data_IF_099720040918
#
_entry.id   IF_099720040918
#
_cell.length_a   1.000
_cell.length_b   1.000
_cell.length_c   1.000
_cell.angle_alpha   90.00
_cell.angle_beta   90.00
_cell.angle_gamma   90.00
#
_symmetry.space_group_name_H-M   'P 1'
#
loop_
_entity.id
_entity.type
_entity.pdbx_description
1 polymer ?
#
# COMPACT_ATOMS: atom_id res chain seq x y z
N UNK A 1 -15.25 -62.82 3.10
CA UNK A 1 -16.24 -61.65 3.39
C UNK A 1 -15.01 -60.52 2.92
N UNK A 2 -14.82 -59.43 2.38
CA UNK A 2 -14.34 -58.76 2.42
C UNK A 2 -14.18 -57.40 2.47
N UNK A 3 -13.39 -56.74 4.06
CA UNK A 3 -14.07 -55.96 4.61
C UNK A 3 -12.92 -54.56 3.91
N UNK A 4 -14.02 -53.90 3.10
CA UNK A 4 -13.23 -52.24 2.40
C UNK A 4 -13.25 -51.77 3.09
N UNK A 5 -11.96 -51.43 3.77
CA UNK A 5 -11.42 -49.93 4.95
C UNK A 5 -11.59 -48.90 3.08
N UNK A 6 -12.80 -48.02 3.72
CA UNK A 6 -12.30 -46.50 3.42
C UNK A 6 -11.58 -45.77 4.13
N UNK A 7 -10.54 -45.49 3.88
CA UNK A 7 -9.64 -44.02 4.07
C UNK A 7 -9.93 -43.18 3.84
N UNK A 8 -10.93 -42.42 4.51
CA UNK A 8 -11.44 -41.16 4.05
C UNK A 8 -9.99 -40.30 4.22
N UNK A 9 -9.45 -40.22 3.16
CA UNK A 9 -8.30 -39.07 3.15
C UNK A 9 -8.99 -37.32 3.35
N UNK A 10 -8.91 -36.87 4.73
CA UNK A 10 -9.16 -35.42 4.76
C UNK A 10 -8.44 -34.68 4.01
N UNK A 11 -8.17 -33.82 3.44
CA UNK A 11 -7.73 -32.94 2.56
C UNK A 11 -7.94 -31.77 3.59
N UNK A 12 -7.33 -31.34 4.49
CA UNK A 12 -7.26 -29.99 5.18
C UNK A 12 -7.29 -29.42 4.31
N UNK A 13 -7.62 -28.56 3.57
CA UNK A 13 -7.61 -27.09 2.61
C UNK A 13 -6.90 -26.64 3.96
N UNK A 14 -5.19 -25.85 4.06
CA UNK A 14 -5.26 -24.76 4.83
C UNK A 14 -5.81 -24.14 3.78
N UNK A 15 -6.62 -23.43 4.04
CA UNK A 15 -7.25 -21.68 3.17
C UNK A 15 -6.62 -20.93 4.71
N UNK A 16 -5.29 -20.79 4.03
CA UNK A 16 -4.31 -19.41 4.45
C UNK A 16 -5.68 -18.30 4.12
N UNK A 17 -6.20 -17.81 5.28
CA UNK A 17 -6.52 -16.26 5.71
C UNK A 17 -5.78 -15.71 5.54
N UNK A 18 -6.52 -15.06 3.97
CA UNK A 18 -6.48 -14.25 2.90
C UNK A 18 -7.19 -12.93 3.75
N UNK A 19 -6.56 -12.18 4.63
CA UNK A 19 -6.81 -11.14 5.08
C UNK A 19 -7.78 -10.79 3.93
N UNK A 20 -9.57 -10.13 4.17
CA UNK A 20 -9.90 -9.86 3.29
C UNK A 20 -9.13 -8.62 2.03
N UNK A 21 -8.42 -8.44 1.43
CA UNK A 21 -7.95 -7.05 0.77
C UNK A 21 -8.99 -7.16 -0.56
N UNK A 22 -9.27 -5.98 -0.71
CA UNK A 22 -9.90 -5.63 -1.86
C UNK A 22 -9.39 -5.45 -3.05
N UNK A 23 -7.85 -5.77 -3.36
CA UNK A 23 -6.85 -5.60 -4.42
C UNK A 23 -6.87 -7.17 -5.11
N UNK A 24 -6.53 -6.56 -6.09
CA UNK A 24 -6.04 -7.65 -7.21
C UNK A 24 -5.08 -7.44 -8.43
N UNK A 25 -4.16 -8.19 -8.50
CA UNK A 25 -3.21 -7.51 -9.75
C UNK A 25 -3.59 -7.58 -10.99
N UNK A 26 -4.06 -6.92 -11.85
CA UNK A 26 -4.12 -5.98 -12.69
C UNK A 26 -5.73 -5.83 -12.85
N UNK A 27 -6.14 -6.00 -11.93
CA UNK A 27 -7.60 -4.90 -12.09
C UNK A 27 -7.57 -3.28 -11.28
N UNK A 28 -8.40 -2.90 -11.03
CA UNK A 28 -8.57 -1.96 -10.90
C UNK A 28 -8.63 -1.63 -9.01
N UNK A 29 -7.88 -0.24 -9.09
CA UNK A 29 -7.71 -0.11 -7.33
C UNK A 29 -9.07 0.32 -6.96
N UNK A 30 -9.61 -0.03 -5.45
CA UNK A 30 -10.66 0.97 -4.97
C UNK A 30 -10.55 2.14 -5.04
N UNK A 31 -11.99 3.12 -5.11
CA UNK A 31 -11.84 4.19 -5.07
C UNK A 31 -10.70 4.85 -3.76
N UNK A 32 -10.08 5.63 -3.81
CA UNK A 32 -9.61 6.66 -3.01
C UNK A 32 -9.68 8.14 -2.52
N UNK A 33 -10.60 7.84 -1.12
CA UNK A 33 -10.99 8.92 -0.06
C UNK A 33 -10.76 9.46 0.64
N UNK A 34 -9.62 10.92 -0.14
CA UNK A 34 -8.70 11.81 0.84
C UNK A 34 -9.60 13.04 1.23
N UNK A 35 -9.69 13.35 2.22
CA UNK A 35 -9.76 15.12 2.64
C UNK A 35 -8.49 15.92 2.54
N UNK A 36 -7.56 15.63 2.75
CA UNK A 36 -6.91 16.71 2.73
C UNK A 36 -4.96 15.87 2.33
N UNK A 37 -4.48 16.64 1.67
CA UNK A 37 -2.83 16.16 1.46
C UNK A 37 -1.81 17.18 1.89
N UNK A 38 -0.74 17.05 2.13
CA UNK A 38 0.29 17.77 2.37
C UNK A 38 1.42 17.55 1.31
N UNK A 39 1.87 18.71 0.52
CA UNK A 39 3.13 18.21 -0.71
C UNK A 39 1.86 18.52 -1.88
N UNK A 40 2.11 17.56 -3.20
CA UNK A 40 1.01 16.93 -4.22
C UNK A 40 0.27 16.67 -4.37
N UNK A 41 -0.55 17.42 -4.71
CA UNK A 41 -2.41 16.67 -4.82
C UNK A 41 -1.88 15.47 -5.82
N UNK A 42 -3.27 14.86 -5.50
CA UNK A 42 -3.50 13.32 -6.64
C UNK A 42 -3.64 14.22 -7.99
N UNK A 43 -4.18 14.93 -8.12
CA UNK A 43 -5.23 15.67 -9.22
C UNK A 43 -3.26 16.32 -10.32
N UNK A 44 -2.27 16.79 -9.29
CA UNK A 44 -1.56 17.19 -9.79
C UNK A 44 0.03 16.37 -10.03
N UNK A 45 -0.15 15.05 -9.59
CA UNK A 45 0.77 14.22 -9.72
C UNK A 45 0.99 13.82 -10.99
N UNK A 46 2.20 14.20 -11.56
CA UNK A 46 2.90 13.93 -13.26
C UNK A 46 3.08 11.96 -13.81
N UNK A 47 3.45 11.39 -12.32
CA UNK A 47 3.95 10.41 -12.65
C UNK A 47 3.68 9.36 -13.20
N UNK A 48 3.19 8.65 -14.07
CA UNK A 48 2.59 7.28 -14.40
C UNK A 48 2.51 6.31 -13.53
N UNK A 49 3.13 6.13 -12.31
CA UNK A 49 2.99 5.47 -11.11
C UNK A 49 2.76 6.16 -10.19
N UNK A 50 1.82 5.28 -9.45
CA UNK A 50 1.54 5.76 -7.61
C UNK A 50 1.83 4.42 -7.17
N UNK A 51 2.74 5.07 -5.65
CA UNK A 51 3.01 3.90 -4.85
C UNK A 51 2.02 4.75 -3.53
N UNK A 52 0.88 3.92 -3.48
CA UNK A 52 0.07 4.33 -1.77
C UNK A 52 0.82 3.48 -0.91
N UNK A 53 0.94 4.08 -0.01
CA UNK A 53 1.81 3.51 1.31
C UNK A 53 0.73 4.11 2.95
N UNK A 54 -0.13 2.75 3.15
CA UNK A 54 -0.61 2.78 4.39
C UNK A 54 -0.04 3.08 5.91
N UNK A 55 -0.58 3.69 5.97
CA UNK A 55 0.82 3.88 7.18
C UNK A 55 -0.16 4.47 8.49
N UNK A 56 0.49 4.21 10.48
CA UNK A 56 -0.07 4.99 11.58
C UNK A 56 1.23 5.86 11.85
N UNK A 57 1.13 7.05 12.22
CA UNK A 57 1.78 7.67 12.29
C UNK A 57 2.39 7.52 13.73
N UNK A 58 2.27 7.09 14.46
CA UNK A 58 2.23 6.79 16.15
C UNK A 58 2.85 5.69 16.32
N UNK A 59 2.88 4.68 15.20
CA UNK A 59 3.44 3.01 15.58
C UNK A 59 5.39 3.63 14.85
N UNK A 60 5.75 3.31 16.12
CA UNK A 60 7.40 3.40 15.61
C UNK A 60 7.95 2.50 14.63
N UNK A 61 7.67 1.14 14.36
CA UNK A 61 7.55 0.26 13.75
C UNK A 61 7.47 0.79 12.06
N UNK A 62 6.45 1.13 11.62
CA UNK A 62 5.67 1.55 10.73
C UNK A 62 6.79 2.91 9.88
N UNK A 63 6.47 4.11 10.84
CA UNK A 63 7.58 5.19 10.63
C UNK A 63 9.25 4.58 10.12
N UNK A 64 9.78 3.58 10.60
CA UNK A 64 11.13 3.32 10.33
C UNK A 64 11.13 2.44 9.20
N UNK A 65 10.13 1.95 9.01
CA UNK A 65 9.95 1.52 7.51
C UNK A 65 9.37 2.01 6.23
N UNK A 66 8.76 3.20 6.83
CA UNK A 66 8.46 4.11 5.74
C UNK A 66 9.46 4.83 5.45
N UNK A 67 10.61 5.29 6.41
CA UNK A 67 12.14 5.37 6.28
C UNK A 67 13.03 4.70 5.35
N UNK A 68 13.22 3.84 5.75
CA UNK A 68 14.03 2.74 4.52
C UNK A 68 12.92 2.72 3.27
N UNK A 69 11.86 2.44 3.01
CA UNK A 69 11.02 2.85 1.77
C UNK A 69 11.29 3.55 1.27
N UNK A 70 11.11 5.17 1.30
CA UNK A 70 11.51 6.27 0.75
C UNK A 70 13.01 6.26 -0.22
N UNK A 71 14.32 5.32 0.99
CA UNK A 71 15.30 5.87 0.17
C UNK A 71 15.18 4.39 -0.68
N UNK A 72 14.89 3.46 -0.77
CA UNK A 72 14.89 3.03 -1.79
C UNK A 72 13.81 3.18 -3.05
N UNK A 73 12.57 4.09 -2.60
CA UNK A 73 11.77 4.30 -3.89
C UNK A 73 12.58 5.35 -4.28
N UNK A 74 13.16 6.01 -4.16
CA UNK A 74 14.34 7.43 -4.93
C UNK A 74 14.56 6.55 -6.51
N UNK A 75 15.09 5.38 -6.58
CA UNK A 75 15.55 4.32 -7.75
C UNK A 75 14.44 5.12 -9.03
N UNK A 76 13.16 5.43 -8.38
CA UNK A 76 11.61 5.81 -9.24
C UNK A 76 11.34 7.13 -9.33
N UNK A 77 12.41 7.92 -8.88
CA UNK A 77 12.04 9.22 -8.75
C UNK A 77 11.75 9.86 -10.18
N UNK A 78 10.91 10.31 -10.45
CA UNK A 78 10.06 10.95 -11.53
C UNK A 78 9.73 9.91 -12.48
N UNK A 79 9.28 8.45 -12.21
CA UNK A 79 8.66 7.54 -12.90
C UNK A 79 7.17 7.47 -11.84
N UNK A 80 7.22 7.19 -10.55
CA UNK A 80 6.61 7.19 -9.86
C UNK A 80 6.90 8.00 -8.22
N UNK A 81 4.78 8.26 -8.08
CA UNK A 81 5.11 9.04 -6.90
C UNK A 81 4.73 8.32 -6.03
N UNK A 82 5.13 8.63 -4.17
CA UNK A 82 4.50 7.75 -3.47
C UNK A 82 3.76 8.85 -2.59
N UNK A 83 2.45 8.32 -2.16
CA UNK A 83 1.66 8.68 -1.20
C UNK A 83 1.25 8.34 -0.40
N UNK A 84 1.67 8.78 1.09
CA UNK A 84 1.77 8.43 2.57
C UNK A 84 0.32 8.34 3.17
N UNK A 85 -1.14 7.39 3.71
CA UNK A 85 -2.01 7.44 3.49
C UNK A 85 -2.22 7.15 4.64
N UNK A 86 -2.63 7.80 5.90
CA UNK A 86 -2.60 8.04 7.10
C UNK A 86 -4.40 8.33 7.82
N UNK A 87 -5.13 7.48 8.77
CA UNK A 87 -6.17 7.92 9.10
C UNK A 87 -5.81 8.85 10.33
N UNK A 88 -4.37 8.86 11.00
CA UNK A 88 -4.74 10.40 11.69
C UNK A 88 -5.15 11.55 11.40
N UNK A 89 -5.53 12.39 11.90
CA UNK A 89 -6.23 13.66 11.47
C UNK A 89 -4.80 14.84 12.09
N UNK A 90 -4.92 15.81 10.85
CA UNK A 90 -3.65 16.30 10.75
C UNK A 90 -3.27 17.02 12.11
N UNK A 91 -3.78 17.17 13.18
CA UNK A 91 -3.34 18.19 14.11
C UNK A 91 -3.18 16.99 15.00
N UNK A 92 -2.75 15.69 14.98
CA UNK A 92 -2.08 14.61 16.16
C UNK A 92 -0.86 14.28 15.69
N UNK A 93 0.18 14.34 15.53
CA UNK A 93 1.21 13.84 14.35
C UNK A 93 1.47 13.65 13.47
N UNK A 94 1.00 14.96 12.76
CA UNK A 94 1.80 15.46 11.06
C UNK A 94 2.84 15.82 10.95
N UNK A 95 3.55 16.43 12.02
CA UNK A 95 5.29 16.20 12.16
C UNK A 95 5.86 15.11 11.61
N UNK A 96 5.49 13.87 12.24
CA UNK A 96 5.94 12.41 12.07
C UNK A 96 6.11 12.00 10.51
N UNK A 97 5.43 12.85 9.78
CA UNK A 97 4.71 12.39 8.48
C UNK A 97 5.20 13.33 7.54
N UNK A 98 5.50 14.40 7.71
CA UNK A 98 5.85 16.00 7.10
C UNK A 98 6.98 15.81 6.75
N UNK A 99 7.80 15.33 7.18
CA UNK A 99 8.99 15.17 7.14
C UNK A 99 9.63 14.24 6.29
N UNK A 100 8.52 13.63 5.51
CA UNK A 100 8.90 12.66 4.18
C UNK A 100 8.53 13.76 2.95
N UNK A 101 8.02 14.55 3.32
CA UNK A 101 7.15 15.39 2.21
C UNK A 101 8.53 15.88 0.89
N UNK A 102 8.38 15.49 0.18
CA UNK A 102 9.69 15.80 -0.88
C UNK A 102 9.11 15.66 -2.44
N UNK A 103 9.59 16.23 -3.24
CA UNK A 103 9.41 16.14 -4.86
C UNK A 103 8.32 14.53 -5.31
N UNK A 104 8.79 13.97 -4.52
CA UNK A 104 8.40 12.56 -4.61
C UNK A 104 7.14 12.05 -3.78
N UNK A 105 7.24 12.51 -2.45
CA UNK A 105 6.92 11.64 -1.70
C UNK A 105 5.78 12.81 -0.86
N UNK A 106 4.39 12.50 -1.04
CA UNK A 106 3.14 13.33 -0.37
C UNK A 106 2.59 12.46 0.59
N UNK A 107 1.29 13.44 1.80
CA UNK A 107 0.84 12.73 2.80
C UNK A 107 -0.37 12.83 2.26
N UNK A 108 -1.17 12.05 2.65
CA UNK A 108 -2.90 11.93 2.48
C UNK A 108 -3.74 11.43 3.77
N UNK A 109 -4.66 12.52 4.18
CA UNK A 109 -5.46 12.39 5.24
C UNK A 109 -6.19 11.08 4.70
N UNK A 110 -7.02 10.13 5.56
CA UNK A 110 -7.87 9.30 5.17
C UNK A 110 -9.12 9.46 6.96
N UNK A 111 -9.64 10.54 6.58
CA UNK A 111 -10.29 10.51 7.80
C UNK A 111 -11.57 9.65 7.76
N UNK A 112 -11.75 9.14 8.99
CA UNK A 112 -13.29 8.28 9.02
C UNK A 112 -12.54 6.95 8.40
N UNK A 113 -11.14 6.32 7.82
CA UNK A 113 -10.70 5.29 7.19
C UNK A 113 -11.03 4.42 5.90
N UNK A 114 -11.99 5.22 5.15
CA UNK A 114 -12.41 5.47 4.32
C UNK A 114 -12.18 4.83 3.10
N UNK A 115 -10.81 4.69 2.93
CA UNK A 115 -9.56 4.79 2.00
C UNK A 115 -8.98 3.22 2.36
N UNK A 116 -8.58 3.55 3.74
CA UNK A 116 -8.05 1.94 4.47
C UNK A 116 -9.29 0.69 4.25
N UNK A 117 -10.45 1.14 4.42
CA UNK A 117 -12.03 0.20 4.11
C UNK A 117 -12.07 -0.46 2.88
N UNK A 118 -11.81 0.78 2.04
CA UNK A 118 -12.46 0.49 0.39
C UNK A 118 -11.10 -0.38 -0.17
N UNK A 119 -9.58 -0.30 0.60
CA UNK A 119 -8.23 -1.29 -0.04
C UNK A 119 -8.41 -2.30 0.78
N UNK A 120 -9.25 -2.73 2.18
CA UNK A 120 -8.93 -3.80 2.62
C UNK A 120 -8.21 -3.71 3.74
N UNK A 121 -7.40 -2.59 4.31
CA UNK A 121 -6.19 -3.17 4.96
C UNK A 121 -6.35 -3.11 6.61
N UNK A 122 -5.73 -4.29 6.71
CA UNK A 122 -5.95 -4.51 8.09
C UNK A 122 -4.85 -4.30 8.50
N UNK A 123 -3.38 -4.58 8.02
CA UNK A 123 -1.96 -4.38 8.35
C UNK A 123 -1.29 -3.31 8.26
N UNK A 124 -0.19 -2.72 8.58
CA UNK A 124 0.45 -1.57 8.35
C UNK A 124 1.72 -1.95 8.89
N UNK A 125 2.96 -1.27 8.23
CA UNK A 125 3.14 -0.43 6.64
C UNK A 125 2.42 -1.67 5.61
N UNK A 126 1.60 -1.13 4.89
CA UNK A 126 1.11 -1.25 3.35
C UNK A 126 1.29 -0.90 2.54
N UNK A 127 1.63 -1.29 0.99
CA UNK A 127 1.60 -1.02 0.03
C UNK A 127 0.85 -1.23 -1.27
N UNK A 128 0.80 -0.38 -2.17
CA UNK A 128 0.13 -0.68 -3.20
C UNK A 128 0.56 0.49 -4.34
N UNK A 129 1.06 -0.35 -5.18
CA UNK A 129 1.85 0.61 -6.68
C UNK A 129 0.96 -0.10 -7.73
N UNK A 130 0.46 1.24 -8.08
CA UNK A 130 -0.73 0.96 -9.85
C UNK A 130 0.08 1.81 -10.59
N UNK A 131 -0.49 1.43 -11.99
CA UNK A 131 -0.77 2.94 -12.88
C UNK A 131 -1.72 3.73 -13.20
N UNK A 132 -1.57 4.62 -13.15
CA UNK A 132 -1.99 5.75 -12.82
C UNK A 132 -3.21 6.13 -13.79
N UNK A 133 -2.80 5.91 -14.97
CA UNK A 133 -3.70 5.98 -16.53
C UNK A 133 -4.50 4.57 -16.16
N UNK A 134 -4.39 3.44 -16.24
CA UNK A 134 -5.64 2.50 -16.09
C UNK A 134 -6.29 2.43 -14.71
N UNK A 135 -6.03 2.72 -13.88
CA UNK A 135 -5.91 2.76 -12.08
C UNK A 135 -5.65 1.10 -11.69
N UNK A 136 -5.14 0.63 -12.62
CA UNK A 136 -4.51 -1.43 -12.33
C UNK A 136 -3.63 -1.39 -11.15
N UNK A 137 -3.80 -1.74 -10.06
CA UNK A 137 -2.75 -2.65 -9.57
C UNK A 137 -1.60 -3.62 -9.95
N UNK A 138 -0.60 -3.04 -9.90
CA UNK A 138 0.79 -3.49 -10.29
C UNK A 138 1.42 -4.64 -9.27
N UNK A 139 1.33 -4.22 -7.55
CA UNK A 139 2.18 -4.73 -7.10
C UNK A 139 1.01 -4.31 -5.87
N UNK A 140 1.14 -5.25 -4.89
CA UNK A 140 0.15 -5.01 -3.74
C UNK A 140 1.43 -5.80 -2.26
N UNK A 141 1.37 -5.63 -1.12
CA UNK A 141 1.98 -6.32 -0.05
C UNK A 141 3.13 -4.87 1.20
N UNK A 142 3.88 -5.86 2.19
CA UNK A 142 4.47 -5.36 3.00
C UNK A 142 5.44 -4.39 2.31
N UNK A 143 5.44 -3.13 2.36
CA UNK A 143 6.68 -2.11 2.13
C UNK A 143 8.01 -2.76 2.47
N UNK A 144 7.82 -3.38 3.24
CA UNK A 144 9.34 -3.98 3.76
C UNK A 144 10.41 -5.04 2.62
N UNK A 145 8.98 -5.45 2.04
CA UNK A 145 9.16 -6.48 0.65
C UNK A 145 9.93 -5.68 -0.44
N UNK A 146 9.77 -4.52 -0.86
CA UNK A 146 10.30 -3.93 -1.66
C UNK A 146 12.11 -3.44 -2.00
N UNK A 147 11.83 -3.93 -3.00
CA UNK A 147 13.94 -3.55 -3.04
C UNK A 147 13.31 -2.58 -4.10
N UNK A 148 14.58 -1.90 -4.68
CA UNK A 148 14.92 -0.78 -5.96
C UNK A 148 15.02 -1.92 -7.06
N UNK A 149 15.35 -3.27 -6.63
CA UNK A 149 15.25 -3.72 -7.99
C UNK A 149 13.86 -4.32 -8.56
N UNK A 150 12.70 -4.72 -7.41
CA UNK A 150 11.88 -4.94 -8.06
C UNK A 150 10.33 -3.97 -8.06
N UNK A 151 11.09 -2.89 -7.67
CA UNK A 151 10.65 -1.25 -7.79
C UNK A 151 11.05 -0.93 -9.51
N UNK A 152 11.73 -1.01 -10.08
CA UNK A 152 12.66 -1.07 -11.17
C UNK A 152 11.40 -1.70 -12.22
N UNK A 153 11.64 -3.07 -11.87
CA UNK A 153 10.67 -3.98 -12.46
C UNK A 153 9.58 -3.72 -12.86
N UNK A 154 8.79 -3.67 -11.66
CA UNK A 154 7.72 -2.70 -11.76
C UNK A 154 7.07 -1.74 -12.51
N UNK A 155 7.95 -0.24 -12.28
CA UNK A 155 7.66 0.92 -13.18
C UNK A 155 8.95 0.71 -14.14
N UNK A 156 8.36 0.53 -15.22
CA UNK A 156 9.23 0.10 -16.77
C UNK A 156 9.16 1.55 -16.98
#
# INVERSE_FOLDING_TARGET
>A
MRRVILAALMIVAMHGISSAQNIRLNERIPAISTISMLGTQFEDIAEEYICLVFVHSESQPCVAAVEEFCKVSHVAKGRMAVVLITPELHDNNYDVLARFIDEQTSVAFDKNRQTFDAFGIEHVPYGVIYEKRRNKALWFGSIRLLTSEIINQIVK
#
